data_IF_713320572381
#
_entry.id   IF_713320572381
#
_cell.length_a   1.000
_cell.length_b   1.000
_cell.length_c   1.000
_cell.angle_alpha   90.00
_cell.angle_beta   90.00
_cell.angle_gamma   90.00
#
_symmetry.space_group_name_H-M   'P 1'
#
loop_
_entity.id
_entity.type
_entity.pdbx_description
1 polymer ?
#
# COMPACT_ATOMS: atom_id res chain seq x y z
N UNK A 1 -32.03 -4.62 -10.93
CA UNK A 1 -31.44 -5.86 -10.14
C UNK A 1 -31.94 -5.47 -8.43
N UNK A 2 -32.69 -6.13 -7.69
CA UNK A 2 -33.45 -5.79 -6.39
C UNK A 2 -31.89 -6.45 -5.45
N UNK A 3 -30.89 -5.71 -5.05
CA UNK A 3 -30.34 -6.55 -4.50
C UNK A 3 -30.54 -6.26 -3.13
N UNK A 4 -30.44 -7.62 -2.03
CA UNK A 4 -30.74 -7.92 -0.80
C UNK A 4 -29.71 -8.04 0.34
N UNK A 5 -29.75 -7.19 0.99
CA UNK A 5 -28.54 -6.84 1.90
C UNK A 5 -29.17 -7.59 3.18
N UNK A 6 -28.23 -8.52 3.90
CA UNK A 6 -29.35 -9.11 5.32
C UNK A 6 -28.10 -9.95 6.42
N UNK A 7 -28.03 -9.19 7.47
CA UNK A 7 -27.70 -10.08 8.62
C UNK A 7 -27.98 -11.64 8.06
N UNK A 8 -26.86 -12.46 8.39
CA UNK A 8 -27.15 -14.31 8.47
C UNK A 8 -26.97 -14.67 9.96
N UNK A 9 -27.88 -15.32 10.67
CA UNK A 9 -27.42 -16.52 11.68
C UNK A 9 -25.97 -17.35 11.30
N UNK A 10 -24.64 -16.99 12.27
CA UNK A 10 -23.76 -17.87 11.97
C UNK A 10 -24.02 -19.30 11.54
N UNK A 11 -24.86 -19.87 11.54
CA UNK A 11 -25.42 -21.69 11.55
C UNK A 11 -25.89 -21.83 9.87
N UNK A 12 -25.73 -20.34 9.30
CA UNK A 12 -25.94 -20.52 7.85
C UNK A 12 -24.60 -20.33 6.73
N UNK A 13 -23.35 -20.42 7.45
CA UNK A 13 -22.33 -20.29 6.66
C UNK A 13 -21.95 -21.21 5.97
N UNK A 14 -22.70 -22.42 5.31
CA UNK A 14 -22.32 -23.05 4.56
C UNK A 14 -23.40 -22.30 3.34
N UNK A 15 -23.88 -21.65 3.05
CA UNK A 15 -24.37 -20.76 1.91
C UNK A 15 -23.44 -20.05 1.51
N UNK A 16 -22.34 -19.81 1.62
CA UNK A 16 -21.12 -18.86 1.51
C UNK A 16 -20.13 -19.74 0.86
N UNK A 17 -19.93 -21.29 1.43
CA UNK A 17 -18.87 -22.19 1.19
C UNK A 17 -18.17 -21.72 -0.64
N UNK A 18 -19.06 -21.81 -1.49
CA UNK A 18 -18.44 -21.46 -2.73
C UNK A 18 -17.94 -20.23 -2.65
N UNK A 19 -17.96 -19.29 -2.47
CA UNK A 19 -17.60 -17.77 -2.17
C UNK A 19 -16.26 -17.74 -1.78
N UNK A 20 -16.45 -18.35 -0.27
CA UNK A 20 -15.21 -19.12 0.18
C UNK A 20 -13.90 -19.47 -0.05
N UNK A 21 -14.51 -20.44 -0.83
CA UNK A 21 -13.32 -21.30 -1.99
C UNK A 21 -12.90 -20.33 -2.80
N UNK A 22 -13.37 -19.44 -3.59
CA UNK A 22 -13.36 -18.36 -4.85
C UNK A 22 -12.10 -17.65 -3.91
N UNK A 23 -12.30 -16.69 -2.95
CA UNK A 23 -11.68 -15.78 -2.32
C UNK A 23 -10.47 -16.60 -1.36
N UNK A 24 -10.24 -18.05 -0.91
CA UNK A 24 -9.34 -18.44 -0.70
C UNK A 24 -8.15 -18.69 -1.97
N UNK A 25 -8.60 -18.80 -3.07
CA UNK A 25 -8.27 -19.54 -4.37
C UNK A 25 -7.24 -18.76 -5.21
N UNK A 26 -8.21 -16.88 -5.34
CA UNK A 26 -7.97 -15.80 -5.37
C UNK A 26 -6.62 -15.82 -4.50
N UNK A 27 -6.67 -15.35 -2.78
CA UNK A 27 -5.49 -15.49 -1.89
C UNK A 27 -4.28 -16.36 -1.76
N UNK A 28 -4.43 -17.48 -2.27
CA UNK A 28 -3.64 -18.70 -2.79
C UNK A 28 -3.03 -18.10 -4.25
N UNK A 29 -3.28 -17.67 -5.32
CA UNK A 29 -2.69 -17.00 -6.22
C UNK A 29 -2.38 -15.76 -6.40
N UNK A 30 -2.58 -14.64 -5.56
CA UNK A 30 -2.02 -13.26 -5.51
C UNK A 30 -1.02 -13.38 -3.43
N UNK A 31 -1.02 -14.41 -3.33
CA UNK A 31 0.15 -14.54 -1.59
C UNK A 31 1.12 -14.66 -2.49
N UNK A 32 2.40 -14.18 -2.51
CA UNK A 32 3.97 -14.66 -2.38
C UNK A 32 3.76 -15.45 -1.72
N UNK A 33 3.79 -15.50 -0.11
CA UNK A 33 4.07 -16.37 0.57
C UNK A 33 3.08 -17.52 0.94
N UNK A 34 1.85 -17.46 0.62
CA UNK A 34 1.17 -18.05 1.89
C UNK A 34 0.26 -19.07 0.51
N UNK A 35 1.33 -19.32 -0.66
CA UNK A 35 -0.23 -19.36 -1.30
C UNK A 35 -0.49 -21.24 -1.58
N UNK A 36 0.61 -21.80 -1.22
CA UNK A 36 -0.10 -23.27 -0.57
C UNK A 36 -0.56 -23.61 0.47
N UNK A 37 0.02 -22.61 1.41
CA UNK A 37 -1.26 -22.53 3.06
C UNK A 37 -2.62 -22.10 2.61
N UNK A 38 -2.74 -21.24 1.84
CA UNK A 38 -4.14 -21.10 1.66
C UNK A 38 -5.00 -21.93 0.70
N UNK A 39 -4.50 -22.84 -0.68
CA UNK A 39 -4.74 -23.61 -0.97
C UNK A 39 -5.00 -25.39 -0.13
N UNK A 40 -4.39 -25.28 1.22
CA UNK A 40 -4.61 -25.86 1.98
C UNK A 40 -5.13 -26.05 2.90
N UNK A 41 -6.37 -24.89 2.94
CA UNK A 41 -7.10 -24.20 4.19
C UNK A 41 -8.78 -25.09 3.64
N UNK A 42 -9.23 -25.73 4.67
CA UNK A 42 -10.96 -26.09 4.66
C UNK A 42 -11.61 -25.45 4.51
N UNK A 43 -12.78 -25.37 4.28
CA UNK A 43 -13.57 -24.37 4.40
C UNK A 43 -14.37 -25.16 5.92
N UNK A 44 -14.53 -25.89 6.28
CA UNK A 44 -14.99 -26.97 7.82
C UNK A 44 -14.13 -26.58 8.41
N UNK A 45 -12.63 -26.09 8.73
CA UNK A 45 -11.61 -25.66 9.81
C UNK A 45 -12.84 -23.83 9.90
N UNK A 46 -12.71 -23.42 9.25
CA UNK A 46 -13.34 -22.13 9.27
C UNK A 46 -15.02 -22.03 9.83
N UNK A 47 -15.31 -23.15 9.25
CA UNK A 47 -16.94 -23.08 10.43
C UNK A 47 -16.64 -23.81 11.92
N UNK A 48 -16.01 -24.74 11.85
CA UNK A 48 -15.80 -24.66 13.37
C UNK A 48 -15.13 -23.33 14.24
N UNK A 49 -14.39 -22.63 13.39
CA UNK A 49 -14.02 -21.89 14.27
C UNK A 49 -15.21 -20.74 14.63
N UNK A 50 -16.15 -20.50 13.76
CA UNK A 50 -17.20 -19.60 14.13
C UNK A 50 -18.06 -20.24 15.44
N UNK A 51 -18.35 -21.30 15.68
CA UNK A 51 -18.73 -21.95 16.47
C UNK A 51 -18.03 -22.49 17.84
N UNK A 52 -16.79 -22.35 17.51
CA UNK A 52 -15.94 -22.39 19.21
C UNK A 52 -16.30 -21.44 19.86
N UNK A 53 -17.29 -21.78 20.96
CA UNK A 53 -17.84 -20.94 22.54
C UNK A 53 -16.65 -20.39 22.87
N UNK A 54 -15.67 -21.04 22.62
CA UNK A 54 -14.45 -21.00 24.28
C UNK A 54 -13.38 -19.83 23.03
N UNK A 55 -13.43 -19.86 21.81
CA UNK A 55 -12.45 -18.46 21.20
C UNK A 55 -13.33 -18.17 20.73
N UNK A 56 -14.35 -17.51 20.39
CA UNK A 56 -15.54 -16.66 19.87
C UNK A 56 -16.63 -16.67 20.53
N UNK A 57 -17.00 -15.01 21.00
CA UNK A 57 -18.01 -14.57 21.68
C UNK A 57 -19.30 -14.13 21.03
N UNK A 58 -18.90 -14.02 19.66
CA UNK A 58 -19.67 -13.39 18.81
C UNK A 58 -19.02 -13.52 17.46
N UNK A 59 -20.44 -14.30 16.43
CA UNK A 59 -19.91 -14.22 14.95
C UNK A 59 -20.90 -13.60 14.55
N UNK A 60 -20.59 -12.84 13.26
CA UNK A 60 -21.46 -12.23 12.74
C UNK A 60 -21.16 -12.58 11.02
N UNK A 61 -22.26 -12.74 10.02
CA UNK A 61 -22.16 -12.83 8.83
C UNK A 61 -23.53 -12.06 8.16
N UNK A 62 -22.72 -11.20 7.29
CA UNK A 62 -23.76 -10.01 6.65
C UNK A 62 -23.44 -10.86 4.80
N UNK A 63 -24.62 -10.83 3.91
CA UNK A 63 -24.45 -11.32 2.92
C UNK A 63 -25.62 -10.34 1.84
N UNK A 64 -24.79 -10.36 0.64
CA UNK A 64 -25.72 -9.82 -0.55
C UNK A 64 -26.26 -10.91 -1.60
N UNK A 65 -27.89 -10.76 -1.67
CA UNK A 65 -27.95 -11.45 -2.62
C UNK A 65 -28.59 -11.10 -3.56
N UNK A 66 -28.59 -11.23 -5.03
CA UNK A 66 -29.30 -10.88 -6.53
C UNK A 66 -30.61 -12.17 -6.39
N UNK A 67 -31.68 -11.99 -6.46
CA UNK A 67 -32.57 -12.90 -5.67
C UNK A 67 -32.37 -14.11 -5.05
N UNK A 68 -32.30 -15.17 -5.48
CA UNK A 68 -31.80 -16.22 -4.70
C UNK A 68 -30.26 -16.53 -4.36
N UNK A 69 -29.32 -16.03 -5.43
CA UNK A 69 -28.23 -16.56 -5.80
C UNK A 69 -27.35 -15.26 -4.48
N UNK A 70 -26.26 -15.99 -4.03
CA UNK A 70 -25.40 -14.98 -2.89
C UNK A 70 -24.06 -14.87 -3.66
N UNK A 71 -24.32 -13.35 -4.05
CA UNK A 71 -23.28 -12.48 -4.57
C UNK A 71 -21.86 -11.95 -4.08
N UNK A 72 -21.81 -12.03 -2.96
CA UNK A 72 -21.02 -11.15 -1.87
C UNK A 72 -21.77 -11.67 -0.56
N UNK A 73 -20.47 -11.73 0.72
CA UNK A 73 -20.42 -11.61 1.82
C UNK A 73 -19.13 -10.98 2.65
N UNK A 74 -19.74 -10.52 3.44
CA UNK A 74 -18.20 -9.74 4.67
C UNK A 74 -18.84 -10.92 6.37
N UNK A 75 -17.60 -11.58 6.59
CA UNK A 75 -17.90 -12.04 8.17
C UNK A 75 -16.82 -11.32 8.82
N UNK A 76 -17.16 -12.00 10.12
CA UNK A 76 -16.21 -11.42 10.94
C UNK A 76 -16.64 -11.81 12.46
N UNK A 77 -16.12 -11.34 13.56
CA UNK A 77 -15.98 -12.36 14.89
C UNK A 77 -15.97 -11.27 16.26
N UNK A 78 -15.87 -10.97 17.15
CA UNK A 78 -15.55 -11.10 18.56
C UNK A 78 -15.07 -11.94 19.67
N UNK A 79 -13.76 -11.79 19.64
CA UNK A 79 -13.02 -12.86 20.54
C UNK A 79 -13.58 -12.80 21.83
N UNK A 80 -13.29 -13.91 22.91
CA UNK A 80 -13.50 -13.79 24.16
C UNK A 80 -12.88 -12.43 24.84
N UNK A 81 -11.78 -12.08 24.27
CA UNK A 81 -10.95 -11.19 24.87
C UNK A 81 -11.62 -9.69 24.48
N UNK A 82 -12.93 -9.68 23.92
CA UNK A 82 -13.58 -8.60 23.62
C UNK A 82 -12.84 -7.75 22.53
N UNK A 83 -11.97 -8.66 20.98
CA UNK A 83 -11.63 -7.88 20.44
C UNK A 83 -12.17 -8.16 18.86
N UNK A 84 -12.64 -6.85 18.02
CA UNK A 84 -13.18 -7.68 16.72
C UNK A 84 -12.08 -8.13 15.78
N UNK A 85 -12.73 -8.98 15.51
CA UNK A 85 -11.96 -8.60 13.70
C UNK A 85 -13.23 -8.51 12.22
N UNK A 86 -12.57 -8.48 11.81
CA UNK A 86 -13.64 -8.63 10.43
C UNK A 86 -12.58 -9.60 9.25
N UNK A 87 -12.94 -10.77 9.33
CA UNK A 87 -11.50 -11.92 8.85
C UNK A 87 -11.98 -12.64 7.75
N UNK A 88 -13.53 -12.55 6.93
CA UNK A 88 -13.57 -13.08 5.71
C UNK A 88 -14.57 -11.81 5.17
N UNK A 89 -13.78 -11.56 3.63
CA UNK A 89 -14.87 -10.73 2.67
C UNK A 89 -14.54 -10.68 1.49
N UNK A 90 -15.88 -10.81 0.74
CA UNK A 90 -15.79 -11.64 -0.67
C UNK A 90 -17.24 -10.87 -2.06
N UNK A 91 -16.81 -10.29 -3.05
CA UNK A 91 -17.52 -10.35 -3.55
C UNK A 91 -17.35 -10.45 -5.18
N UNK A 92 -18.12 -11.62 -5.65
CA UNK A 92 -18.29 -11.97 -6.84
C UNK A 92 -17.77 -10.79 -8.28
N UNK A 93 -16.75 -10.83 -8.83
CA UNK A 93 -16.16 -10.15 -9.66
C UNK A 93 -17.00 -8.98 -10.91
N UNK A 94 -18.17 -9.74 -11.18
CA UNK A 94 -19.50 -9.54 -12.21
C UNK A 94 -20.17 -8.17 -11.26
N UNK A 95 -19.77 -8.09 -10.18
CA UNK A 95 -21.19 -7.27 -9.33
C UNK A 95 -20.11 -6.55 -8.22
N UNK A 96 -19.03 -6.85 -8.41
CA UNK A 96 -17.77 -5.07 -8.05
C UNK A 96 -18.23 -3.60 -8.57
N UNK A 97 -17.70 -2.78 -7.48
CA UNK A 97 -17.78 -1.85 -8.16
C UNK A 97 -19.24 -1.24 -8.26
N UNK A 98 -20.02 -1.86 -7.84
CA UNK A 98 -21.79 -1.75 -7.79
C UNK A 98 -21.85 -0.55 -6.12
N UNK A 99 -21.56 -0.86 -5.52
CA UNK A 99 -21.29 -0.51 -4.32
C UNK A 99 -21.76 -1.79 -3.07
N UNK A 100 -21.79 -2.74 -3.61
CA UNK A 100 -22.36 -3.89 -2.77
C UNK A 100 -21.46 -3.99 -1.80
N UNK A 101 -20.03 -4.23 -2.12
CA UNK A 101 -18.97 -4.55 -1.26
C UNK A 101 -18.97 -3.42 -0.57
N UNK A 102 -19.23 -2.05 -0.21
CA UNK A 102 -19.65 -1.19 0.95
C UNK A 102 -20.81 -1.25 2.06
N UNK A 103 -22.18 -2.25 1.08
CA UNK A 103 -23.15 -1.84 2.02
C UNK A 103 -22.54 -3.49 2.48
N UNK A 104 -22.59 -4.24 2.22
CA UNK A 104 -22.53 -5.76 3.04
C UNK A 104 -21.35 -5.54 4.27
N UNK A 105 -20.24 -4.75 4.15
CA UNK A 105 -19.12 -4.42 4.92
C UNK A 105 -19.41 -3.31 6.15
N UNK A 106 -20.55 -2.40 6.04
CA UNK A 106 -20.92 -1.43 6.63
C UNK A 106 -21.79 -2.07 7.56
N UNK A 107 -22.30 -2.59 6.81
CA UNK A 107 -23.18 -3.55 7.51
C UNK A 107 -23.35 -4.14 8.85
N UNK A 108 -22.11 -5.31 8.81
CA UNK A 108 -21.34 -6.25 9.43
C UNK A 108 -20.34 -5.25 10.22
N UNK A 109 -19.75 -4.48 9.92
CA UNK A 109 -19.26 -3.40 10.87
C UNK A 109 -20.04 -2.48 11.93
N UNK A 110 -21.16 -2.17 11.65
CA UNK A 110 -22.05 -1.65 12.48
C UNK A 110 -22.70 -2.62 13.90
N UNK A 111 -22.77 -3.66 13.16
CA UNK A 111 -23.29 -5.00 13.96
C UNK A 111 -22.04 -5.48 14.81
N UNK A 112 -20.55 -5.38 14.54
CA UNK A 112 -19.48 -5.48 15.51
C UNK A 112 -19.75 -4.35 16.41
N UNK A 113 -19.39 -3.12 16.00
CA UNK A 113 -19.52 -2.03 16.61
C UNK A 113 -20.27 -2.03 17.52
N UNK A 114 -21.49 -1.88 16.92
CA UNK A 114 -22.67 -1.83 18.48
C UNK A 114 -22.66 -2.85 19.35
N UNK A 115 -21.47 -4.22 19.56
CA UNK A 115 -21.33 -4.55 20.95
C UNK A 115 -20.23 -4.18 21.05
N UNK A 116 -20.05 -3.12 20.90
CA UNK A 116 -18.70 -2.57 21.88
C UNK A 116 -17.26 -3.79 22.57
N UNK A 117 -16.64 -3.94 20.86
CA UNK A 117 -15.61 -4.26 21.08
C UNK A 117 -14.34 -3.04 21.55
N UNK A 118 -13.26 -3.45 21.85
CA UNK A 118 -12.31 -2.45 22.54
C UNK A 118 -11.33 -1.82 21.27
N UNK A 119 -11.22 -2.77 20.32
CA UNK A 119 -10.82 -2.58 19.05
C UNK A 119 -11.51 -3.35 17.87
N UNK A 120 -11.38 -3.24 16.54
CA UNK A 120 -11.67 -3.92 15.81
C UNK A 120 -10.75 -3.71 14.62
N UNK A 121 -10.24 -4.90 13.67
CA UNK A 121 -9.03 -5.19 13.35
C UNK A 121 -9.29 -5.84 12.14
N UNK A 122 -8.39 -5.72 10.95
CA UNK A 122 -9.12 -6.51 9.56
C UNK A 122 -6.62 -7.07 8.83
N UNK A 123 -7.02 -8.26 8.66
CA UNK A 123 -6.02 -8.89 8.24
C UNK A 123 -5.92 -8.69 6.88
N UNK A 124 -5.06 -8.02 6.17
CA UNK A 124 -4.94 -7.77 4.69
C UNK A 124 -3.70 -8.52 4.13
N UNK A 125 -3.92 -9.16 3.17
CA UNK A 125 -3.10 -9.89 2.59
C UNK A 125 -1.92 -9.13 1.73
N UNK A 126 -0.27 -9.31 2.10
CA UNK A 126 0.41 -8.51 0.91
C UNK A 126 -0.20 -8.33 -0.20
N UNK A 127 0.69 -7.65 -0.57
CA UNK A 127 0.40 -7.33 -2.09
C UNK A 127 -1.29 -6.52 -2.69
N UNK A 128 -2.69 -6.83 -1.86
CA UNK A 128 -3.60 -6.71 -1.95
C UNK A 128 -4.05 -5.45 -1.53
N UNK A 129 -3.33 -4.58 -2.33
CA UNK A 129 -3.62 -2.50 -2.61
C UNK A 129 -4.79 -2.54 -2.55
N UNK A 130 -5.80 -2.89 -3.67
CA UNK A 130 -7.60 -2.65 -3.68
C UNK A 130 -7.91 -3.42 -2.48
N UNK A 131 -8.05 -3.84 -1.74
CA UNK A 131 -8.52 -4.56 -0.24
C UNK A 131 -7.70 -2.99 0.64
N UNK A 132 -6.72 -3.15 0.94
CA UNK A 132 -6.28 -1.81 1.54
C UNK A 132 -7.11 -0.81 1.59
N UNK A 133 -7.06 -0.15 0.16
CA UNK A 133 -7.69 1.30 -0.28
C UNK A 133 -8.60 1.06 -0.37
N UNK A 134 -9.88 -0.09 0.12
CA UNK A 134 -10.89 -0.14 0.52
C UNK A 134 -11.22 0.22 1.94
N UNK A 135 -10.56 -0.66 2.75
CA UNK A 135 -10.82 -0.71 4.36
C UNK A 135 -10.49 0.78 5.19
N UNK A 136 -9.45 1.32 4.01
CA UNK A 136 -8.93 2.86 4.45
C UNK A 136 -10.27 3.90 4.51
N UNK A 137 -10.78 3.67 3.57
CA UNK A 137 -12.04 4.62 3.45
C UNK A 137 -13.09 4.27 4.31
N UNK A 138 -13.06 2.96 4.91
CA UNK A 138 -14.18 3.09 6.14
C UNK A 138 -13.86 3.21 7.58
N UNK A 139 -12.52 4.18 7.49
CA UNK A 139 -11.64 4.16 8.75
C UNK A 139 -10.81 3.61 9.52
N UNK A 140 -10.39 2.31 8.83
CA UNK A 140 -9.51 1.28 9.16
C UNK A 140 -8.12 2.08 8.88
N UNK A 141 -6.71 2.44 9.83
CA UNK A 141 -5.98 2.74 9.52
C UNK A 141 -5.07 1.72 9.83
N UNK A 142 -4.30 1.14 8.85
CA UNK A 142 -2.88 0.36 8.70
C UNK A 142 -1.88 0.81 10.10
N UNK A 143 -2.02 -0.18 11.22
CA UNK A 143 -1.25 -0.03 12.66
C UNK A 143 -0.08 -0.63 12.11
N UNK A 144 0.59 -1.63 11.48
CA UNK A 144 1.12 -2.50 11.30
C UNK A 144 1.18 -4.01 10.87
N UNK A 145 2.45 -4.82 10.76
CA UNK A 145 2.00 -6.12 10.22
C UNK A 145 1.94 -6.87 11.60
N UNK A 146 1.15 -7.98 11.08
CA UNK A 146 1.43 -9.34 12.06
C UNK A 146 2.70 -10.50 11.74
N UNK A 147 3.01 -10.36 12.65
CA UNK A 147 3.97 -11.69 11.85
C UNK A 147 4.08 -13.32 13.17
N UNK A 148 3.87 -14.01 12.18
CA UNK A 148 3.72 -15.52 13.23
C UNK A 148 5.01 -16.41 13.15
N UNK A 149 4.92 -16.92 14.41
CA UNK A 149 6.59 -18.11 14.37
C UNK A 149 5.61 -19.79 13.83
N UNK A 150 6.36 -19.54 13.04
CA UNK A 150 5.74 -21.40 12.34
C UNK A 150 6.93 -22.36 13.17
N UNK A 151 6.41 -23.47 13.23
CA UNK A 151 7.85 -24.40 13.83
C UNK A 151 8.52 -25.45 13.23
N UNK A 152 9.67 -25.83 13.44
CA UNK A 152 10.86 -25.87 12.83
C UNK A 152 10.97 -27.60 12.43
N UNK A 153 10.72 -27.70 11.00
CA UNK A 153 9.67 -29.00 10.35
C UNK A 153 8.79 -28.30 9.21
N UNK A 154 8.16 -27.40 9.54
CA UNK A 154 7.13 -27.10 8.41
C UNK A 154 8.19 -25.93 7.71
N UNK A 155 7.98 -26.47 6.48
CA UNK A 155 9.28 -25.85 5.29
C UNK A 155 9.42 -24.53 4.79
N UNK A 156 7.97 -23.61 5.41
CA UNK A 156 7.73 -22.22 5.83
C UNK A 156 9.05 -21.53 6.42
N UNK A 157 9.59 -22.04 7.50
CA UNK A 157 9.76 -20.72 8.37
C UNK A 157 11.43 -20.17 8.41
N UNK A 158 12.04 -20.70 7.76
CA UNK A 158 13.26 -19.88 7.70
C UNK A 158 13.29 -18.38 7.23
N UNK A 159 12.89 -18.20 6.00
CA UNK A 159 12.92 -16.60 5.78
C UNK A 159 12.23 -15.61 5.67
N UNK A 160 11.09 -15.26 6.47
CA UNK A 160 9.78 -14.65 6.30
C UNK A 160 9.92 -13.46 7.14
N UNK A 161 10.71 -14.05 8.68
CA UNK A 161 10.31 -13.28 9.57
C UNK A 161 11.07 -11.89 10.77
N UNK A 162 11.97 -12.12 10.40
CA UNK A 162 13.22 -11.02 10.96
C UNK A 162 13.05 -9.29 10.21
N UNK A 163 12.85 -9.45 8.84
CA UNK A 163 13.25 -8.23 8.40
C UNK A 163 12.45 -7.26 8.18
N UNK A 164 10.94 -7.47 7.53
CA UNK A 164 10.16 -6.83 6.78
C UNK A 164 9.72 -5.56 7.84
N UNK A 165 9.73 -5.95 9.30
CA UNK A 165 9.09 -4.83 10.16
C UNK A 165 9.45 -3.41 10.25
N UNK A 166 10.86 -4.05 10.36
CA UNK A 166 12.07 -2.68 10.52
C UNK A 166 12.08 -2.02 9.28
N UNK A 167 11.96 -2.48 8.29
CA UNK A 167 11.62 -2.45 7.03
C UNK A 167 10.87 -0.70 6.62
N UNK A 168 9.85 -0.96 6.89
CA UNK A 168 8.60 -0.34 6.60
C UNK A 168 8.39 1.23 7.43
N UNK A 169 8.77 0.96 8.58
CA UNK A 169 9.27 2.13 9.54
C UNK A 169 10.49 2.89 8.90
N UNK A 170 11.78 1.74 8.89
CA UNK A 170 12.31 2.65 7.93
C UNK A 170 12.03 3.48 6.53
N UNK A 171 11.45 3.20 5.86
CA UNK A 171 11.09 3.11 4.46
C UNK A 171 10.25 4.98 4.16
N UNK A 172 9.41 5.17 5.39
CA UNK A 172 8.44 6.13 5.56
C UNK A 172 9.31 6.98 6.65
N UNK A 173 10.45 6.70 7.63
CA UNK A 173 11.38 7.69 7.81
C UNK A 173 12.19 8.24 6.80
N UNK A 174 12.48 8.19 5.94
CA UNK A 174 13.20 8.03 4.97
C UNK A 174 12.56 8.80 3.84
N UNK A 175 11.59 8.81 4.04
CA UNK A 175 10.54 9.46 2.80
C UNK A 175 9.99 10.67 4.09
N UNK A 176 9.81 10.84 4.89
CA UNK A 176 9.53 11.69 5.73
C UNK A 176 10.40 13.12 6.04
N UNK A 177 11.83 12.61 5.28
CA UNK A 177 13.74 13.06 5.52
C UNK A 177 13.14 13.33 3.70
N UNK A 178 12.65 12.79 2.87
CA UNK A 178 12.31 13.60 1.73
C UNK A 178 11.59 14.63 1.68
N UNK A 179 10.42 14.27 1.77
CA UNK A 179 8.91 15.49 2.43
C UNK A 179 9.91 17.01 3.26
N UNK A 180 10.79 16.77 4.02
CA UNK A 180 11.02 17.84 4.67
C UNK A 180 11.91 18.93 3.29
N UNK A 181 12.48 18.28 2.49
CA UNK A 181 13.45 18.60 1.13
C UNK A 181 12.47 19.43 0.40
N UNK A 182 11.24 18.61 -0.04
CA UNK A 182 10.27 19.03 -0.72
C UNK A 182 9.61 20.14 0.17
N UNK A 183 9.79 19.91 1.40
CA UNK A 183 9.04 21.67 1.95
C UNK A 183 10.27 22.74 1.65
N UNK A 184 11.14 22.35 1.87
CA UNK A 184 12.35 23.29 0.94
C UNK A 184 12.11 24.01 -0.37
N UNK A 185 12.50 23.17 -0.96
CA UNK A 185 11.53 23.64 -1.90
C UNK A 185 10.28 24.21 -2.47
N UNK A 186 9.25 23.80 -1.19
CA UNK A 186 7.70 25.01 -1.43
C UNK A 186 8.25 26.34 -1.06
N UNK A 187 9.12 26.40 0.36
CA UNK A 187 9.35 28.02 0.27
C UNK A 187 10.35 28.70 0.04
N UNK A 188 10.80 28.26 -1.66
CA UNK A 188 11.76 29.23 -2.41
C UNK A 188 10.25 29.28 -3.62
N UNK A 189 9.06 28.67 -3.43
CA UNK A 189 8.19 28.96 -4.79
C UNK A 189 8.82 28.26 -5.78
N UNK A 190 9.39 26.58 -5.54
CA UNK A 190 9.42 25.68 -6.13
C UNK A 190 8.55 24.50 -6.38
N UNK A 191 8.44 23.93 -7.15
CA UNK A 191 7.41 22.59 -7.12
C UNK A 191 7.86 21.81 -6.09
N UNK A 192 7.10 21.52 -4.73
CA UNK A 192 7.67 20.74 -3.72
C UNK A 192 8.08 19.34 -3.90
N UNK A 193 9.22 19.30 -4.43
CA UNK A 193 9.82 17.37 -4.42
C UNK A 193 10.91 17.56 -3.69
N UNK A 194 11.18 16.70 -3.26
CA UNK A 194 12.36 16.28 -2.38
C UNK A 194 13.37 15.10 -2.41
N UNK A 195 14.11 14.82 -2.42
CA UNK A 195 15.42 13.34 -2.34
C UNK A 195 16.03 13.25 -0.99
N UNK A 196 15.98 12.24 -0.89
CA UNK A 196 17.34 11.35 0.17
C UNK A 196 17.77 10.79 -0.79
N UNK A 197 19.27 10.40 -0.47
CA UNK A 197 20.20 8.74 -0.72
C UNK A 197 20.48 8.06 0.56
N UNK A 198 20.29 7.41 0.55
CA UNK A 198 20.67 6.73 1.71
C UNK A 198 21.31 5.67 1.87
N UNK A 199 22.77 5.19 3.01
CA UNK A 199 23.83 4.08 2.48
C UNK A 199 24.12 3.58 3.80
N UNK A 200 23.84 2.03 4.12
CA UNK A 200 24.21 1.47 5.49
C UNK A 200 23.84 1.88 6.24
N UNK A 201 21.96 2.46 6.00
CA UNK A 201 21.07 2.46 6.70
C UNK A 201 20.97 4.07 7.21
N UNK A 202 22.01 5.37 6.70
CA UNK A 202 22.21 6.96 6.63
C UNK A 202 21.76 7.36 5.97
N UNK A 203 21.18 8.10 5.89
CA UNK A 203 21.13 9.67 4.85
C UNK A 203 22.62 10.05 4.65
N UNK A 204 22.80 9.80 3.40
CA UNK A 204 24.08 10.50 3.08
C UNK A 204 24.03 11.57 2.31
N UNK A 205 23.27 11.68 1.62
CA UNK A 205 22.94 13.30 0.97
C UNK A 205 21.47 13.17 0.66
N UNK A 206 21.08 14.12 0.15
CA UNK A 206 19.57 15.22 -0.08
C UNK A 206 19.93 16.04 -1.05
N UNK A 207 18.68 15.93 -1.50
CA UNK A 207 18.54 17.16 -2.97
C UNK A 207 17.10 17.70 -3.07
N UNK A 208 16.38 18.99 -3.17
CA UNK A 208 15.16 19.37 -3.63
C UNK A 208 15.38 19.92 -5.09
N UNK A 209 14.24 20.24 -5.86
CA UNK A 209 13.62 20.73 -6.94
C UNK A 209 14.57 22.38 -7.00
N UNK A 210 14.79 22.86 -7.50
CA UNK A 210 15.92 24.39 -7.85
C UNK A 210 15.37 24.48 -9.38
N UNK A 211 14.81 23.95 -10.24
CA UNK A 211 14.89 24.44 -11.33
C UNK A 211 14.45 25.88 -12.02
N UNK A 212 13.97 26.42 -11.38
CA UNK A 212 13.04 27.76 -11.53
C UNK A 212 14.35 28.83 -10.77
N UNK A 213 14.62 28.68 -9.32
CA UNK A 213 16.02 29.52 -8.72
C UNK A 213 16.95 29.29 -9.81
N UNK A 214 17.43 28.29 -10.16
CA UNK A 214 19.16 28.13 -10.78
C UNK A 214 19.00 27.96 -11.97
N UNK A 215 17.82 28.57 -13.06
CA UNK A 215 17.39 27.88 -14.49
C UNK A 215 18.23 27.21 -15.32
N UNK A 216 18.31 26.04 -14.12
CA UNK A 216 18.75 24.70 -14.62
C UNK A 216 17.88 23.67 -14.79
N UNK A 217 17.55 23.16 -16.29
CA UNK A 217 16.57 22.04 -16.37
C UNK A 217 17.32 20.41 -15.32
N UNK A 218 18.60 20.69 -15.53
CA UNK A 218 18.62 19.86 -14.65
C UNK A 218 18.57 19.30 -13.07
N UNK A 219 18.36 20.78 -12.63
CA UNK A 219 18.18 21.00 -10.83
C UNK A 219 16.95 20.46 -10.34
N UNK A 220 16.59 19.19 -10.92
CA UNK A 220 15.93 18.15 -10.40
C UNK A 220 16.24 17.75 -8.85
N UNK A 221 15.45 17.11 -7.84
CA UNK A 221 15.75 16.63 -6.58
C UNK A 221 16.67 15.62 -6.30
N UNK A 222 16.20 14.52 -7.43
CA UNK A 222 17.07 13.73 -7.32
C UNK A 222 18.37 13.34 -8.18
N UNK A 223 18.92 14.21 -9.19
CA UNK A 223 20.00 14.35 -9.72
C UNK A 223 20.97 15.79 -8.71
N UNK A 224 20.02 16.25 -8.14
CA UNK A 224 20.70 17.13 -6.72
C UNK A 224 21.26 16.45 -5.63
N UNK A 225 20.47 15.48 -5.58
CA UNK A 225 21.08 14.41 -4.27
C UNK A 225 22.04 13.29 -5.21
N UNK A 226 21.95 12.98 -5.94
CA UNK A 226 23.05 11.99 -6.67
C UNK A 226 24.00 13.35 -7.06
N UNK A 227 24.51 13.81 -7.66
CA UNK A 227 25.64 14.99 -7.49
C UNK A 227 26.62 15.35 -5.95
N UNK A 228 25.13 15.28 -5.03
CA UNK A 228 25.79 15.45 -3.52
C UNK A 228 26.12 14.21 -3.13
N UNK A 229 25.84 12.93 -3.20
CA UNK A 229 26.47 11.91 -3.17
C UNK A 229 27.90 11.56 -3.71
N UNK A 230 27.77 11.37 -5.14
CA UNK A 230 28.96 11.47 -5.82
C UNK A 230 30.31 12.06 -5.46
N UNK A 231 29.79 13.58 -4.62
CA UNK A 231 31.12 14.07 -4.35
C UNK A 231 31.16 13.86 -2.56
N UNK A 232 30.32 13.49 -1.92
CA UNK A 232 30.64 12.86 -0.33
C UNK A 232 31.59 12.03 -0.55
N UNK A 233 31.06 10.68 -1.37
CA UNK A 233 31.50 9.23 -1.72
C UNK A 233 33.02 9.37 -2.37
N UNK A 234 33.16 10.70 -3.06
CA UNK A 234 34.63 10.72 -4.21
C UNK A 234 34.27 9.87 -5.34
N UNK A 235 33.01 9.18 -5.79
CA UNK A 235 32.79 8.03 -6.83
C UNK A 235 31.17 8.51 -7.46
N UNK A 236 31.62 8.05 -8.40
CA UNK A 236 30.08 8.35 -9.43
C UNK A 236 29.09 7.21 -9.58
N UNK A 237 29.92 5.92 -8.46
CA UNK A 237 28.76 4.82 -8.23
C UNK A 237 28.67 5.07 -7.23
N UNK A 238 27.15 5.33 -7.28
CA UNK A 238 26.44 4.63 -5.93
C UNK A 238 26.22 3.69 -5.71
N UNK A 239 26.75 2.34 -6.04
CA UNK A 239 26.86 0.76 -5.31
C UNK A 239 25.86 1.08 -3.98
N UNK A 240 25.06 0.14 -3.50
CA UNK A 240 24.77 0.03 -2.17
C UNK A 240 23.99 0.88 -1.25
N UNK A 241 23.57 2.28 -2.61
CA UNK A 241 22.63 3.13 -1.88
C UNK A 241 21.43 2.78 -2.58
N UNK A 242 20.44 3.55 -1.79
CA UNK A 242 18.48 3.83 -1.96
C UNK A 242 18.55 5.04 -2.03
N UNK A 243 17.53 5.45 -3.25
CA UNK A 243 17.27 6.40 -3.50
C UNK A 243 15.74 6.39 -2.60
N UNK A 244 15.24 8.09 -2.04
CA UNK A 244 13.77 8.09 -1.84
C UNK A 244 13.26 9.41 -2.17
N UNK A 245 12.55 9.78 -2.80
CA UNK A 245 11.57 10.74 -3.33
C UNK A 245 10.90 11.21 -3.31
N UNK A 246 10.15 12.45 -3.21
CA UNK A 246 8.76 12.41 -2.95
C UNK A 246 7.42 12.40 -4.32
N UNK A 247 7.92 12.28 -5.03
CA UNK A 247 7.34 12.07 -6.68
C UNK A 247 8.22 10.71 -7.84
N UNK A 248 7.55 10.38 -7.98
CA UNK A 248 7.87 9.20 -9.27
C UNK A 248 8.94 9.78 -9.80
N UNK A 249 10.12 9.69 -10.17
CA UNK A 249 11.00 10.11 -11.29
C UNK A 249 10.62 10.15 -12.74
N UNK A 250 11.16 11.47 -13.72
CA UNK A 250 10.80 11.50 -14.91
C UNK A 250 12.04 10.68 -15.70
N UNK A 251 12.17 10.77 -16.97
CA UNK A 251 13.11 10.13 -17.62
C UNK A 251 14.30 10.40 -17.44
N UNK A 252 14.79 11.70 -17.43
CA UNK A 252 16.10 12.00 -16.84
C UNK A 252 16.77 11.51 -16.04
N UNK A 253 15.57 11.64 -14.46
CA UNK A 253 15.97 10.89 -13.19
C UNK A 253 16.40 9.86 -13.14
N UNK A 254 15.47 9.29 -13.78
CA UNK A 254 15.51 7.48 -14.21
C UNK A 254 16.64 7.29 -14.60
N UNK A 255 17.18 7.78 -15.88
CA UNK A 255 18.75 7.53 -16.41
C UNK A 255 19.99 8.17 -15.55
N UNK A 256 19.75 8.48 -15.03
CA UNK A 256 20.68 9.41 -13.74
C UNK A 256 20.70 8.25 -13.00
N UNK A 257 19.82 7.88 -12.47
CA UNK A 257 19.82 6.77 -11.57
C UNK A 257 20.03 5.59 -11.60
N UNK A 258 20.12 5.31 -13.50
CA UNK A 258 20.34 3.35 -13.85
C UNK A 258 22.23 3.73 -14.04
N UNK A 259 22.61 5.12 -14.36
CA UNK A 259 23.82 6.05 -14.56
C UNK A 259 24.82 5.50 -13.61
N UNK A 260 24.57 6.21 -12.84
CA UNK A 260 25.00 6.19 -10.78
C UNK A 260 24.93 4.66 -10.00
N UNK A 261 23.97 4.01 -10.65
CA UNK A 261 24.16 2.05 -9.82
C UNK A 261 23.48 2.32 -8.69
N UNK A 262 22.59 2.88 -8.44
CA UNK A 262 21.97 3.00 -7.54
C UNK A 262 21.05 1.87 -7.18
N UNK A 263 20.90 1.51 -6.02
CA UNK A 263 20.39 -0.30 -5.95
C UNK A 263 18.63 -0.31 -5.89
N UNK A 264 18.03 0.68 -5.25
CA UNK A 264 16.55 0.43 -5.30
C UNK A 264 16.61 2.29 -5.01
N UNK A 265 15.27 2.38 -5.80
CA UNK A 265 14.56 3.47 -5.54
C UNK A 265 13.08 3.58 -4.92
N UNK A 266 13.00 4.27 -3.96
CA UNK A 266 11.58 4.40 -3.33
C UNK A 266 11.35 6.07 -3.52
N UNK A 267 9.80 5.60 -4.21
CA UNK A 267 9.23 7.21 -4.10
C UNK A 267 7.79 7.03 -3.87
N UNK A 268 7.50 8.28 -3.35
CA UNK A 268 5.48 8.58 -2.71
C UNK A 268 4.52 8.61 -3.93
N UNK A 269 4.38 9.88 -4.24
CA UNK A 269 3.16 9.71 -5.69
C UNK A 269 3.83 9.96 -6.62
N UNK A 270 2.80 8.75 -7.64
CA UNK A 270 3.09 8.72 -8.97
C UNK A 270 2.81 10.21 -9.90
N UNK A 271 3.41 10.03 -10.75
CA UNK A 271 3.30 11.24 -11.78
C UNK A 271 2.99 10.34 -13.08
N UNK A 272 1.40 10.82 -13.30
CA UNK A 272 0.53 10.40 -14.48
C UNK A 272 1.10 11.72 -15.49
N UNK A 273 2.02 12.32 -15.62
CA UNK A 273 2.10 13.02 -16.68
C UNK A 273 3.44 12.27 -17.37
N UNK A 274 4.33 12.83 -16.52
CA UNK A 274 6.12 12.69 -16.83
C UNK A 274 6.70 11.41 -16.27
N UNK A 275 5.98 10.86 -15.34
CA UNK A 275 6.63 9.78 -14.30
C UNK A 275 7.23 8.56 -15.65
N UNK A 276 8.27 8.42 -15.24
CA UNK A 276 9.31 7.01 -16.36
C UNK A 276 9.48 5.95 -15.64
N UNK A 277 8.68 5.40 -14.33
CA UNK A 277 9.20 4.47 -13.67
C UNK A 277 8.00 3.44 -13.68
N UNK A 278 6.89 4.05 -13.24
CA UNK A 278 5.51 3.29 -13.49
C UNK A 278 4.45 3.88 -14.49
N UNK A 279 4.15 4.92 -14.47
CA UNK A 279 3.49 5.89 -15.37
C UNK A 279 3.21 5.58 -16.61
N UNK A 280 4.37 6.08 -17.64
CA UNK A 280 4.70 6.32 -18.78
C UNK A 280 5.49 5.10 -19.77
N UNK A 281 7.23 5.15 -19.22
CA UNK A 281 8.00 4.57 -19.43
C UNK A 281 8.56 3.59 -19.13
N UNK A 282 8.17 3.16 -17.94
CA UNK A 282 8.90 1.96 -17.42
C UNK A 282 10.79 1.87 -17.84
N UNK A 283 11.15 3.00 -17.92
CA UNK A 283 12.86 2.94 -17.84
C UNK A 283 13.74 1.86 -17.23
N UNK A 284 12.89 1.68 -15.53
CA UNK A 284 13.80 0.41 -15.25
C UNK A 284 13.98 -0.82 -16.01
N UNK A 285 12.74 -1.42 -16.22
CA UNK A 285 12.36 -2.55 -17.00
C UNK A 285 12.83 -2.94 -17.96
N UNK A 286 13.58 -2.07 -18.97
CA UNK A 286 14.39 -1.65 -20.24
C UNK A 286 15.55 -2.55 -19.77
N UNK A 287 16.27 -3.17 -20.95
CA UNK A 287 17.86 -3.73 -21.09
C UNK A 287 18.75 -2.93 -20.94
N UNK A 288 19.14 -2.73 -19.43
CA UNK A 288 20.41 -1.72 -19.37
C UNK A 288 21.57 -2.54 -18.37
N UNK A 289 22.90 -2.05 -18.44
CA UNK A 289 24.05 -2.64 -17.97
C UNK A 289 23.56 -2.82 -16.32
N UNK A 290 22.77 -2.08 -15.83
CA UNK A 290 22.56 -2.13 -14.14
C UNK A 290 20.65 -2.05 -14.05
N UNK A 291 20.54 -2.92 -13.00
CA UNK A 291 19.51 -3.45 -12.81
C UNK A 291 19.08 -2.21 -11.49
N UNK A 292 17.79 -1.31 -11.54
CA UNK A 292 17.04 -0.40 -10.33
C UNK A 292 15.90 -1.68 -9.82
N UNK A 293 15.85 -1.73 -8.67
CA UNK A 293 14.83 -2.10 -8.38
C UNK A 293 13.64 -0.93 -7.47
N UNK A 294 12.37 -1.21 -7.55
CA UNK A 294 11.58 0.48 -7.19
C UNK A 294 10.76 -0.39 -6.52
N UNK A 295 9.85 0.48 -5.49
CA UNK A 295 9.31 -0.02 -4.55
C UNK A 295 8.15 1.75 -4.74
N UNK A 296 6.92 2.07 -5.11
CA UNK A 296 5.99 3.15 -5.25
C UNK A 296 5.45 3.19 -4.01
N UNK A 297 4.79 4.36 -3.63
CA UNK A 297 3.94 4.23 -2.62
C UNK A 297 3.63 4.61 -1.03
N UNK A 298 5.51 5.24 -0.92
CA UNK A 298 5.57 5.57 0.65
C UNK A 298 4.84 6.79 0.83
N UNK A 299 4.44 6.79 1.90
CA UNK A 299 3.16 8.05 2.06
C UNK A 299 3.06 8.74 0.75
N UNK A 300 1.96 8.32 -0.26
CA UNK A 300 1.53 8.26 -1.54
C UNK A 300 1.08 9.64 -1.30
N UNK A 301 -0.20 9.92 -0.40
CA UNK A 301 -1.01 10.71 0.18
C UNK A 301 -0.46 12.34 0.19
N UNK A 302 0.59 11.81 1.54
CA UNK A 302 0.94 13.17 1.72
C UNK A 302 1.89 13.84 0.78
N UNK A 303 2.47 13.04 -0.16
CA UNK A 303 3.29 13.71 -1.25
C UNK A 303 2.95 14.12 -2.32
N UNK A 304 1.85 13.49 -2.63
CA UNK A 304 0.78 13.73 -3.71
C UNK A 304 -0.36 15.34 -3.58
N UNK A 305 -0.62 15.16 -1.82
CA UNK A 305 -1.47 16.08 -1.85
C UNK A 305 -0.39 17.40 -1.58
N UNK A 306 1.14 17.62 -1.20
CA UNK A 306 1.65 18.68 -1.33
C UNK A 306 1.89 19.60 -2.69
N UNK A 307 2.18 18.32 -4.07
CA UNK A 307 2.45 18.73 -5.02
C UNK A 307 1.01 19.57 -5.86
N UNK A 308 -0.40 18.84 -5.52
CA UNK A 308 -1.64 20.00 -5.99
C UNK A 308 -1.93 20.86 -5.60
N UNK A 309 -1.58 20.88 -4.13
CA UNK A 309 -1.92 22.19 -3.43
C UNK A 309 -0.69 23.53 -4.04
N UNK A 310 0.42 23.14 -4.12
CA UNK A 310 1.57 23.85 -5.21
C UNK A 310 0.55 24.56 -6.15
N UNK A 311 0.26 23.23 -7.27
CA UNK A 311 -0.18 24.28 -8.53
C UNK A 311 -1.39 24.87 -8.43
N UNK A 312 -2.28 24.79 -7.16
CA UNK A 312 -3.60 25.23 -6.95
C UNK A 312 -3.12 26.65 -6.16
N UNK A 313 -2.00 26.86 -5.40
CA UNK A 313 -1.97 28.31 -5.06
C UNK A 313 -1.25 28.72 -6.50
N UNK A 314 -0.47 28.46 -6.68
CA UNK A 314 -0.12 29.35 -8.93
C UNK A 314 -1.20 29.52 -9.74
N UNK A 315 -2.27 28.72 -9.58
CA UNK A 315 -3.10 29.43 -10.49
C UNK A 315 -4.22 30.02 -9.76
N UNK A 316 -3.94 30.43 -8.75
CA UNK A 316 -4.75 31.20 -7.75
C UNK A 316 -4.38 32.49 -8.11
N UNK A 317 -2.81 32.59 -7.80
CA UNK A 317 -2.08 33.95 -8.03
C UNK A 317 -1.85 34.18 -9.40
N UNK A 318 -1.74 34.20 -10.14
CA UNK A 318 -2.41 34.34 -11.95
C UNK A 318 -3.54 35.13 -12.32
N UNK A 319 -3.97 35.87 -11.76
CA UNK A 319 -4.85 36.69 -12.87
C UNK A 319 -4.41 36.41 -13.95
N UNK A 320 -5.59 36.33 -14.83
CA UNK A 320 -5.25 36.23 -16.72
C UNK A 320 -4.37 37.57 -16.99
N UNK A 321 -3.37 36.92 -17.16
CA UNK A 321 -2.58 37.63 -18.66
C UNK A 321 -2.45 36.76 -19.72
N UNK A 322 -3.26 37.62 -20.28
CA UNK A 322 -3.01 36.89 -22.25
C UNK A 322 -1.51 36.70 -22.52
N UNK A 323 -1.24 35.81 -22.86
CA UNK A 323 -0.64 36.21 -24.68
C UNK A 323 -1.17 34.57 -25.05
#
# INVERSE_FOLDING_TARGET
MSIQISMQPIENLDEIKSLWEAIRDDHATRSTYFGNDFRGRRFENRFDFYHDADRVKYAGLCVARDNSLIIGYCAGHIDYQGIGEIDSFYVVPKYRSQGIGHLIFERLHQEISARNPSKIHISVIHGNERALSFYKRHGFLPIGYKLQNIPSGDSSRELITDFAMTDILYHERKMKQAIYWALKAQSLSEAPIGCVIVRDGRIISHGYNLRESRQDVTEHAEIAAIRSACRKLKSWRLEDCDLYVTLEPCTMCAGAIVQSRIRHVYFGATDPKAGAVVSKQQVFDAEHNHKVQYTGGILYEECGQMLTDFFRTLRKEKPSHQE
#
